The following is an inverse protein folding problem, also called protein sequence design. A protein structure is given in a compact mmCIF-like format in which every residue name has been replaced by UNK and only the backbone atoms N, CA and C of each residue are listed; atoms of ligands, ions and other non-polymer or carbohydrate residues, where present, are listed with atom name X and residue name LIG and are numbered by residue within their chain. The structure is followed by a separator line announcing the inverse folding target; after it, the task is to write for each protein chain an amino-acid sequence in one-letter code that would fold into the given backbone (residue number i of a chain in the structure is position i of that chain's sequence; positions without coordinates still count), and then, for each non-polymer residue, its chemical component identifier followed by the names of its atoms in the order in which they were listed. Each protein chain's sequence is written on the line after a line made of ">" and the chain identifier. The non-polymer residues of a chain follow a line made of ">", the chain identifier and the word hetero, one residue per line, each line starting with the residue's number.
data_IF_389400141912
#
_entry.id   IF_389400141912
#
_cell.length_a   1.000
_cell.length_b   1.000
_cell.length_c   1.000
_cell.angle_alpha   90.00
_cell.angle_beta   90.00
_cell.angle_gamma   90.00
#
_symmetry.space_group_name_H-M   'P 1'
#
loop_
_entity.id
_entity.type
_entity.pdbx_description
1 polymer ?
#
# COMPACT_ATOMS: atom_id res chain seq x y z
N UNK A 1 -9.56 25.50 0.10
CA UNK A 1 -10.16 24.89 1.12
C UNK A 1 -9.89 23.57 2.02
N UNK A 2 -9.88 23.62 3.11
CA UNK A 2 -9.33 22.32 3.94
C UNK A 2 -10.68 21.44 3.99
N UNK A 3 -9.72 20.08 3.64
CA UNK A 3 -10.71 19.12 3.39
C UNK A 3 -10.68 18.15 4.69
N UNK A 4 -11.80 18.15 5.26
CA UNK A 4 -11.77 18.02 7.18
C UNK A 4 -12.16 16.43 7.38
N UNK A 5 -12.73 16.01 5.94
CA UNK A 5 -13.44 14.28 5.99
C UNK A 5 -13.12 13.96 4.56
N UNK A 6 -13.03 12.50 4.63
CA UNK A 6 -12.98 11.64 3.62
C UNK A 6 -14.01 10.86 3.77
N UNK A 7 -15.04 10.27 2.27
CA UNK A 7 -15.87 9.21 2.90
C UNK A 7 -15.14 8.25 2.29
N UNK A 8 -15.10 7.33 2.94
CA UNK A 8 -14.42 5.69 1.94
C UNK A 8 -16.16 4.64 1.89
N UNK A 9 -15.41 3.51 1.50
CA UNK A 9 -16.22 2.36 0.76
C UNK A 9 -16.52 1.84 2.65
N UNK A 10 -16.01 2.03 3.85
CA UNK A 10 -16.31 1.33 4.94
C UNK A 10 -15.89 2.79 6.01
N UNK A 11 -16.46 3.29 5.67
CA UNK A 11 -17.19 4.60 6.26
C UNK A 11 -16.23 6.26 6.34
N UNK A 12 -16.55 6.79 6.82
CA UNK A 12 -15.65 8.35 6.75
C UNK A 12 -14.67 8.39 7.56
N UNK A 13 -13.44 9.11 7.44
CA UNK A 13 -12.15 9.45 7.99
C UNK A 13 -12.76 10.71 8.33
N UNK A 14 -12.45 11.26 9.13
CA UNK A 14 -11.88 12.71 10.00
C UNK A 14 -10.73 13.07 9.58
N UNK A 15 -10.32 14.60 9.22
CA UNK A 15 -9.06 14.90 9.53
C UNK A 15 -8.71 16.02 10.51
N UNK A 16 -7.52 15.95 10.81
CA UNK A 16 -6.62 15.28 11.01
C UNK A 16 -6.72 13.46 11.57
N UNK A 17 -5.74 12.36 10.73
CA UNK A 17 -6.58 11.24 11.62
C UNK A 17 -4.91 10.34 11.72
N UNK A 18 -4.95 9.76 12.87
CA UNK A 18 -3.78 9.06 13.00
C UNK A 18 -4.00 7.78 12.98
N UNK A 19 -3.60 7.17 12.16
CA UNK A 19 -3.97 5.41 11.57
C UNK A 19 -2.63 4.76 12.20
N UNK A 20 -3.05 4.10 13.30
CA UNK A 20 -1.99 2.71 14.05
C UNK A 20 -2.15 1.89 13.33
N UNK A 21 -0.16 1.77 12.69
CA UNK A 21 -0.06 0.49 12.31
C UNK A 21 -0.08 -1.00 12.35
N UNK A 22 -0.63 -1.44 11.65
CA UNK A 22 -1.33 -3.21 11.55
C UNK A 22 -0.94 -4.20 10.80
N UNK A 23 0.60 -3.47 10.16
CA UNK A 23 1.03 -3.83 9.13
C UNK A 23 1.14 -5.72 8.99
N UNK A 24 0.90 -6.78 9.81
CA UNK A 24 0.23 -8.05 8.69
C UNK A 24 -1.26 -8.02 9.67
N UNK A 25 -1.96 -7.25 9.44
CA UNK A 25 -3.96 -7.18 9.93
C UNK A 25 -4.26 -7.19 11.61
N UNK A 26 -3.34 -6.74 12.13
CA UNK A 26 -3.40 -6.86 13.59
C UNK A 26 -2.38 -5.69 14.12
N UNK A 27 -2.65 -4.55 14.85
CA UNK A 27 -1.95 -4.16 16.27
C UNK A 27 -1.42 -4.68 16.79
N UNK A 28 -0.28 -4.09 16.90
CA UNK A 28 0.65 -4.86 18.17
C UNK A 28 0.26 -4.42 19.47
N UNK A 29 -0.22 -6.19 20.19
CA UNK A 29 -0.89 -6.38 21.09
C UNK A 29 -1.84 -5.66 21.97
N UNK A 30 -2.86 -5.35 20.69
CA UNK A 30 -4.05 -4.44 20.83
C UNK A 30 -5.11 -5.14 19.86
N UNK A 31 -6.44 -5.78 20.06
CA UNK A 31 -7.04 -6.32 19.61
C UNK A 31 -8.06 -5.12 18.57
N UNK A 32 -9.15 -5.72 17.68
CA UNK A 32 -9.78 -4.98 17.05
C UNK A 32 -10.96 -3.98 17.72
N UNK A 33 -11.34 -4.84 18.90
CA UNK A 33 -12.76 -4.07 20.11
C UNK A 33 -11.57 -3.63 20.78
N UNK A 34 -10.99 -3.35 21.23
CA UNK A 34 -10.18 -2.68 22.17
C UNK A 34 -9.57 -1.34 21.22
N UNK A 35 -8.93 -1.11 20.14
CA UNK A 35 -9.00 -0.07 18.99
C UNK A 35 -10.15 0.46 18.82
N UNK A 36 -11.07 0.28 18.65
CA UNK A 36 -12.77 0.80 18.03
C UNK A 36 -13.23 1.27 19.57
N UNK A 37 -12.86 0.68 20.86
CA UNK A 37 -13.30 1.06 22.32
C UNK A 37 -12.59 2.59 22.28
N UNK A 38 -11.18 2.51 22.05
CA UNK A 38 -10.29 3.61 22.07
C UNK A 38 -10.61 4.47 20.86
N UNK A 39 -11.81 4.65 20.52
CA UNK A 39 -11.66 5.74 19.29
C UNK A 39 -11.11 5.96 18.13
N UNK A 40 -10.23 4.74 17.38
CA UNK A 40 -9.50 4.36 16.61
C UNK A 40 -10.19 4.37 15.27
N UNK A 41 -10.20 4.98 14.28
CA UNK A 41 -11.14 5.03 12.64
C UNK A 41 -10.59 4.77 11.63
N UNK A 42 -9.72 4.35 11.83
CA UNK A 42 -8.83 3.81 10.58
C UNK A 42 -7.46 3.47 10.82
N UNK A 43 -7.01 2.27 9.96
CA UNK A 43 -5.58 1.34 10.28
C UNK A 43 -5.01 1.56 8.98
N UNK A 44 -3.80 0.95 9.12
CA UNK A 44 -2.51 0.99 7.84
C UNK A 44 -1.29 -0.28 8.27
N UNK A 45 -1.77 -0.95 7.00
CA UNK A 45 -1.33 -2.17 6.64
C UNK A 45 -0.57 -2.26 5.57
N UNK A 46 0.71 -2.90 5.58
CA UNK A 46 1.70 -2.45 4.83
C UNK A 46 1.73 -4.10 3.27
N UNK A 47 0.89 -3.65 2.22
CA UNK A 47 1.04 -4.75 1.01
C UNK A 47 2.43 -5.39 0.84
N UNK A 48 4.05 -5.29 1.22
CA UNK A 48 4.95 -5.77 1.48
C UNK A 48 4.67 -7.23 2.22
N UNK A 49 4.66 -6.91 3.59
CA UNK A 49 4.47 -7.97 4.52
C UNK A 49 3.57 -8.59 4.25
N UNK A 50 2.07 -8.22 3.76
CA UNK A 50 0.67 -8.89 3.68
C UNK A 50 1.04 -9.95 2.58
N UNK A 51 1.73 -9.72 1.38
CA UNK A 51 1.85 -10.65 0.34
C UNK A 51 2.54 -11.84 0.63
N UNK A 52 3.97 -11.22 1.58
CA UNK A 52 4.35 -12.68 2.33
C UNK A 52 3.57 -13.48 3.39
N UNK A 53 3.15 -12.60 4.24
CA UNK A 53 2.80 -13.45 5.26
C UNK A 53 0.85 -12.64 6.06
N UNK A 54 -0.09 -13.12 5.69
CA UNK A 54 -0.19 -14.61 5.44
C UNK A 54 -0.24 -14.59 4.31
N UNK A 55 0.03 -14.03 2.73
CA UNK A 55 0.12 -14.27 1.71
C UNK A 55 -0.76 -13.83 0.79
N UNK A 56 -1.40 -13.02 -0.75
CA UNK A 56 -2.40 -12.55 -1.30
C UNK A 56 -3.67 -13.54 -1.49
N UNK A 57 -3.08 -15.34 -1.50
CA UNK A 57 -4.05 -16.05 -1.63
C UNK A 57 -4.83 -16.33 -0.23
N UNK A 58 -4.54 -15.95 0.39
CA UNK A 58 -5.01 -16.78 2.30
C UNK A 58 -5.37 -15.09 2.48
N UNK A 59 -5.10 -14.28 1.81
CA UNK A 59 -6.21 -12.62 2.08
C UNK A 59 -7.35 -13.11 1.50
N UNK A 60 -7.68 -13.11 0.10
CA UNK A 60 -8.48 -13.52 -0.95
C UNK A 60 -9.34 -14.57 -0.35
N UNK A 61 -9.08 -15.39 0.32
CA UNK A 61 -9.73 -17.00 0.44
C UNK A 61 -10.57 -16.24 1.99
N UNK A 62 -10.24 -15.46 2.73
CA UNK A 62 -10.73 -14.61 4.34
C UNK A 62 -11.63 -13.94 3.76
N UNK A 63 -11.83 -12.91 2.52
CA UNK A 63 -12.78 -12.38 2.13
C UNK A 63 -11.76 -10.79 2.05
N UNK A 64 -11.10 -10.48 2.30
CA UNK A 64 -9.91 -9.02 1.95
C UNK A 64 -9.06 -8.97 3.70
N UNK A 65 -9.08 -7.66 3.79
CA UNK A 65 -8.12 -7.30 4.89
C UNK A 65 -9.17 -7.05 6.09
N UNK A 66 -10.90 -6.54 5.78
CA UNK A 66 -11.59 -5.96 6.74
C UNK A 66 -11.91 -7.70 7.31
N UNK A 67 -12.13 -8.57 6.99
CA UNK A 67 -12.16 -10.00 7.52
C UNK A 67 -11.52 -10.08 8.28
N UNK A 68 -10.01 -10.49 7.51
CA UNK A 68 -9.07 -11.04 8.51
C UNK A 68 -8.48 -10.46 9.98
N UNK A 69 -8.73 -9.35 10.03
CA UNK A 69 -8.43 -7.73 10.70
C UNK A 69 -9.81 -8.08 11.88
N UNK A 70 -10.93 -8.27 11.54
CA UNK A 70 -12.34 -8.28 12.22
C UNK A 70 -12.49 -6.28 12.65
N UNK A 71 -12.14 -6.01 11.47
CA UNK A 71 -12.04 -4.37 11.47
C UNK A 71 -13.28 -3.87 10.13
N UNK A 72 -14.33 -3.36 10.81
CA UNK A 72 -14.87 -3.07 10.55
C UNK A 72 -14.97 -1.09 9.65
N UNK A 73 -13.70 -0.56 9.71
CA UNK A 73 -13.29 0.61 9.43
C UNK A 73 -12.85 0.74 8.69
N UNK A 74 -12.59 1.90 7.84
CA UNK A 74 -11.39 2.32 7.00
C UNK A 74 -9.95 1.67 7.01
N UNK A 75 -9.24 0.75 5.75
CA UNK A 75 -8.02 0.49 6.13
C UNK A 75 -7.31 1.36 4.93
N UNK A 76 -6.43 1.79 5.29
CA UNK A 76 -5.07 2.54 4.25
C UNK A 76 -4.27 1.11 3.90
N UNK A 77 -3.69 1.08 2.70
CA UNK A 77 -2.62 0.11 2.61
C UNK A 77 -1.43 0.66 1.63
N UNK A 78 -0.52 0.83 2.27
CA UNK A 78 0.78 1.47 1.83
C UNK A 78 1.60 0.53 0.41
N UNK A 79 2.03 0.83 -0.49
CA UNK A 79 2.71 0.31 -1.72
C UNK A 79 3.75 -0.71 -1.72
N UNK A 80 4.56 -0.82 -0.31
CA UNK A 80 5.47 -1.88 -0.17
C UNK A 80 6.46 -1.18 -0.98
N UNK A 81 6.87 -0.04 -1.20
CA UNK A 81 8.69 0.21 -1.89
C UNK A 81 9.35 0.47 -1.01
N UNK A 82 9.19 1.12 -0.01
CA UNK A 82 10.19 1.31 1.18
C UNK A 82 11.11 0.19 1.50
N UNK A 83 10.04 -0.93 1.76
CA UNK A 83 10.26 -2.12 2.17
C UNK A 83 11.72 -2.50 1.46
N UNK A 84 10.95 -2.65 -0.39
CA UNK A 84 11.62 -3.41 -1.04
C UNK A 84 13.03 -2.10 -1.47
N UNK A 85 12.75 -0.50 -1.18
CA UNK A 85 14.16 -0.04 -1.01
C UNK A 85 15.09 -0.20 -0.12
N UNK A 86 14.77 -0.65 1.17
CA UNK A 86 15.48 -0.65 2.30
C UNK A 86 16.03 -2.35 2.15
N UNK A 87 15.50 -2.91 1.62
CA UNK A 87 15.93 -4.92 1.26
C UNK A 87 17.21 -4.25 0.15
N UNK A 88 16.73 -4.04 -0.89
CA UNK A 88 18.00 -3.52 -1.81
C UNK A 88 19.10 -2.93 -1.30
N UNK A 89 18.45 -2.08 -0.65
CA UNK A 89 19.97 -0.96 -0.38
C UNK A 89 20.90 -1.32 0.89
N UNK A 90 20.19 -2.47 1.68
CA UNK A 90 20.96 -3.40 2.98
C UNK A 90 22.26 -4.56 1.83
N UNK A 91 21.13 -4.95 0.91
CA UNK A 91 22.05 -5.44 -0.10
C UNK A 91 21.57 -5.90 -1.63
N UNK A 92 22.28 -5.20 -1.97
CA UNK A 92 22.31 -4.84 -3.93
C UNK A 92 21.74 -6.52 -4.03
N UNK A 93 22.33 -7.65 -3.64
CA UNK A 93 22.16 -8.80 -4.19
C UNK A 93 20.60 -9.18 -4.21
N UNK A 94 19.89 -8.93 -3.05
CA UNK A 94 18.47 -8.90 -3.01
C UNK A 94 17.46 -8.35 -4.03
N UNK A 95 17.79 -7.42 -4.98
CA UNK A 95 16.94 -6.86 -5.95
C UNK A 95 17.53 -5.90 -6.64
N UNK A 96 16.75 -5.29 -7.68
CA UNK A 96 16.84 -4.34 -8.42
C UNK A 96 15.98 -3.70 -8.75
N UNK A 97 16.18 -2.14 -8.72
CA UNK A 97 14.69 -0.91 -9.32
C UNK A 97 14.85 -1.21 -10.92
N UNK A 98 14.23 -0.19 -11.29
CA UNK A 98 13.80 -0.43 -13.19
C UNK A 98 12.60 0.12 -13.14
N UNK A 99 12.60 1.34 -14.59
CA UNK A 99 11.59 1.91 -14.51
C UNK A 99 10.10 1.03 -14.59
N UNK A 100 10.22 -0.48 -15.08
CA UNK A 100 9.55 -1.24 -15.03
C UNK A 100 8.71 -1.48 -13.82
N UNK A 101 9.79 -1.56 -12.38
CA UNK A 101 9.04 -1.36 -11.08
C UNK A 101 10.70 -2.64 -10.59
N UNK A 102 10.07 -2.86 -9.15
CA UNK A 102 11.06 -4.00 -8.45
C UNK A 102 11.02 -5.48 -8.76
N UNK A 103 12.45 -5.71 -9.13
CA UNK A 103 12.46 -7.28 -9.05
C UNK A 103 13.31 -7.50 -7.56
N UNK A 104 13.06 -8.57 -6.70
CA UNK A 104 13.66 -8.59 -5.50
C UNK A 104 13.43 -10.36 -5.20
N UNK A 105 14.20 -10.65 -4.17
CA UNK A 105 13.94 -11.94 -3.07
C UNK A 105 13.91 -11.17 -1.55
N UNK A 106 12.49 -11.54 -1.62
CA UNK A 106 12.91 -11.57 -0.02
C UNK A 106 13.63 -12.69 0.85
N UNK A 107 13.93 -12.11 2.05
CA UNK A 107 14.92 -12.87 3.37
C UNK A 107 14.62 -14.24 3.28
N UNK A 108 15.39 -15.42 2.47
CA UNK A 108 15.22 -16.56 3.13
C UNK A 108 14.34 -17.25 1.65
N UNK A 109 13.53 -16.78 1.20
CA UNK A 109 12.63 -17.45 0.72
C UNK A 109 12.80 -18.13 -0.55
N UNK A 110 14.01 -17.49 -1.42
CA UNK A 110 14.58 -18.18 -2.85
C UNK A 110 13.67 -17.59 -3.70
N UNK A 111 12.44 -17.26 -3.76
CA UNK A 111 11.91 -16.76 -4.82
C UNK A 111 11.58 -15.48 -5.15
N UNK A 112 11.99 -14.93 -6.66
CA UNK A 112 11.68 -13.75 -7.24
C UNK A 112 10.28 -13.42 -6.93
N UNK A 113 9.81 -12.08 -6.41
CA UNK A 113 8.84 -11.33 -6.70
C UNK A 113 8.99 -10.15 -7.72
N UNK A 114 8.20 -9.99 -8.22
CA UNK A 114 8.16 -8.88 -9.37
C UNK A 114 7.50 -7.84 -8.69
N UNK A 115 7.43 -6.58 -8.30
CA UNK A 115 6.28 -5.52 -7.87
C UNK A 115 6.40 -4.48 -8.90
N UNK A 116 5.57 -4.48 -9.52
CA UNK A 116 5.16 -3.04 -10.66
C UNK A 116 4.23 -2.26 -10.06
N UNK A 117 4.37 -1.00 -10.62
CA UNK A 117 3.31 -0.15 -10.23
C UNK A 117 1.50 -0.70 -10.29
N UNK A 118 1.61 -1.25 -11.49
CA UNK A 118 0.29 -1.78 -11.74
C UNK A 118 -0.27 -3.29 -10.62
N UNK A 119 1.25 -4.25 -10.35
CA UNK A 119 1.00 -4.96 -9.36
C UNK A 119 0.62 -4.81 -7.87
N UNK A 120 1.19 -3.76 -7.48
CA UNK A 120 0.91 -2.58 -6.12
C UNK A 120 -1.12 -2.31 -5.87
N UNK A 121 -0.50 -1.62 -7.03
CA UNK A 121 -2.74 -1.44 -6.94
C UNK A 121 -3.82 -2.76 -7.04
N UNK A 122 -3.36 -3.78 -8.34
CA UNK A 122 -4.06 -5.39 -7.98
C UNK A 122 -3.92 -5.83 -6.79
N UNK A 123 -3.10 -5.97 -6.08
CA UNK A 123 -2.82 -6.62 -4.62
C UNK A 123 -3.75 -5.44 -4.04
N UNK A 124 -3.29 -4.26 -3.40
CA UNK A 124 -4.28 -3.66 -3.15
C UNK A 124 -6.00 -3.38 -2.84
N UNK A 125 -6.39 -3.75 -4.20
CA UNK A 125 -7.54 -3.68 -4.54
C UNK A 125 -8.06 -4.95 -4.15
N UNK A 126 -7.37 -6.31 -4.67
CA UNK A 126 -8.02 -7.23 -4.03
C UNK A 126 -7.85 -7.60 -2.80
N UNK A 127 -6.76 -6.58 -1.85
CA UNK A 127 -7.17 -7.05 0.18
C UNK A 127 -8.62 -5.91 0.29
N UNK A 128 -8.91 -5.17 -0.74
CA UNK A 128 -10.33 -4.06 -0.01
C UNK A 128 -10.00 -3.17 0.98
N UNK A 129 -8.65 -2.83 0.67
CA UNK A 129 -8.26 -1.94 1.13
C UNK A 129 -9.20 -0.18 1.04
N UNK A 130 -9.20 0.81 1.98
CA UNK A 130 -10.35 1.79 1.09
C UNK A 130 -9.27 3.20 0.68
N UNK A 131 -8.01 3.38 0.76
CA UNK A 131 -7.23 4.36 0.69
C UNK A 131 -6.02 3.27 0.69
N UNK A 132 -5.60 3.47 -1.39
CA UNK A 132 -4.45 3.07 -2.01
C UNK A 132 -3.38 3.87 -2.08
N UNK A 133 -2.38 3.42 -2.15
CA UNK A 133 -1.04 4.30 -2.53
C UNK A 133 0.02 3.54 -3.12
N UNK A 134 0.23 4.20 -4.07
CA UNK A 134 1.14 4.26 -5.52
C UNK A 134 2.46 4.09 -5.15
N UNK A 135 3.18 3.15 -5.41
CA UNK A 135 4.00 2.54 -5.38
C UNK A 135 5.35 3.94 -5.71
N UNK A 136 6.23 4.19 -4.75
CA UNK A 136 7.56 5.04 -5.26
C UNK A 136 8.42 3.83 -4.86
N UNK A 137 9.56 5.76 -5.62
CA UNK A 137 11.21 5.38 -5.42
C UNK A 137 11.71 5.94 -4.63
N UNK A 138 11.81 5.15 -3.55
CA UNK A 138 12.48 5.78 -2.23
C UNK A 138 13.85 6.29 -2.66
N UNK A 139 14.45 7.22 -2.11
CA UNK A 139 15.82 7.57 -1.81
C UNK A 139 16.02 8.41 -0.31
N UNK A 140 17.32 7.98 -0.42
CA UNK A 140 18.33 8.19 1.13
C UNK A 140 18.64 9.87 1.13
N UNK A 141 18.64 10.63 2.45
CA UNK A 141 18.39 12.16 2.27
C UNK A 141 20.33 12.36 1.79
N UNK A 142 21.09 11.87 1.71
CA UNK A 142 22.46 11.77 1.32
C UNK A 142 22.58 11.11 0.05
N UNK A 143 21.41 10.63 -0.79
CA UNK A 143 22.00 10.08 -2.19
C UNK A 143 22.39 11.29 -2.59
N UNK A 144 22.94 11.04 -4.13
CA UNK A 144 23.40 11.97 -5.26
C UNK A 144 22.25 12.50 -5.55
N UNK A 145 22.32 13.92 -6.01
CA UNK A 145 20.85 15.19 -6.72
C UNK A 145 20.59 13.97 -7.76
N UNK A 146 21.54 13.65 -8.44
CA UNK A 146 20.69 13.10 -9.66
C UNK A 146 20.01 11.64 -9.45
N UNK A 147 20.73 11.14 -8.52
CA UNK A 147 19.46 9.86 -7.96
C UNK A 147 18.15 10.49 -7.03
N UNK A 148 18.01 11.01 -6.60
CA UNK A 148 17.18 12.08 -6.14
C UNK A 148 16.53 12.70 -7.33
N UNK A 149 16.45 13.58 -8.40
CA UNK A 149 15.98 13.58 -9.20
C UNK A 149 15.59 12.60 -10.52
N UNK A 150 16.13 11.38 -10.64
CA UNK A 150 15.87 10.45 -10.76
C UNK A 150 14.54 9.07 -10.41
N UNK A 151 14.71 9.32 -9.42
CA UNK A 151 13.37 8.84 -8.20
C UNK A 151 12.43 9.37 -8.65
N UNK A 152 12.24 10.98 -8.69
CA UNK A 152 11.27 11.76 -8.58
C UNK A 152 10.69 11.47 -9.99
N UNK A 153 11.55 11.18 -10.86
CA UNK A 153 10.72 11.10 -12.49
C UNK A 153 10.43 9.99 -13.12
N UNK A 154 10.85 8.92 -11.72
CA UNK A 154 10.47 7.16 -11.79
C UNK A 154 9.29 6.86 -11.42
N UNK A 155 9.08 8.16 -9.72
CA UNK A 155 7.74 8.04 -9.31
C UNK A 155 6.70 8.50 -9.85
N UNK A 156 6.76 9.67 -10.38
CA UNK A 156 5.62 10.26 -11.07
C UNK A 156 5.62 8.86 -12.46
N UNK A 157 6.40 8.60 -13.08
CA UNK A 157 5.73 7.35 -13.97
C UNK A 157 5.21 6.19 -14.00
N UNK A 158 5.36 6.21 -12.30
CA UNK A 158 4.96 4.84 -11.89
C UNK A 158 3.50 5.60 -11.32
N UNK A 159 3.66 6.48 -10.81
CA UNK A 159 1.84 6.93 -10.19
C UNK A 159 1.17 6.98 -11.87
N UNK A 160 1.32 7.64 -12.44
CA UNK A 160 0.68 7.54 -13.77
C UNK A 160 0.17 6.34 -14.44
N UNK A 161 1.12 5.06 -13.85
CA UNK A 161 1.02 3.72 -14.77
C UNK A 161 -0.27 3.19 -13.63
N UNK A 162 0.23 3.14 -12.29
CA UNK A 162 -0.16 3.30 -10.79
C UNK A 162 -2.32 3.54 -11.32
N UNK A 163 -2.02 4.95 -11.83
CA UNK A 163 -3.50 5.69 -11.85
C UNK A 163 -4.52 4.45 -13.50
N UNK A 164 -3.63 4.54 -13.92
CA UNK A 164 -4.50 3.64 -15.39
C UNK A 164 -4.43 2.61 -14.95
N UNK A 165 -3.89 2.17 -14.33
CA UNK A 165 -4.49 0.17 -14.19
C UNK A 165 -5.34 0.56 -12.99
N UNK A 166 -5.54 1.40 -11.83
CA UNK A 166 -6.55 1.45 -10.96
C UNK A 166 -7.92 2.38 -11.85
N UNK A 167 -8.29 3.11 -12.50
CA UNK A 167 -9.54 3.14 -13.42
C UNK A 167 -9.61 2.03 -13.90
N UNK A 168 -8.82 1.19 -15.04
CA UNK A 168 -8.77 0.08 -15.06
C UNK A 168 -9.94 -0.84 -14.24
N UNK A 169 -9.10 -1.67 -13.45
CA UNK A 169 -9.65 -2.11 -12.10
C UNK A 169 -11.36 -1.85 -11.76
N UNK A 170 -11.76 -0.52 -11.74
CA UNK A 170 -12.60 0.20 -11.22
C UNK A 170 -13.76 -0.21 -12.49
N UNK A 171 -13.49 0.48 -13.74
CA UNK A 171 -14.39 0.19 -14.76
C UNK A 171 -14.53 -1.61 -15.07
N UNK A 172 -13.31 -2.78 -14.72
CA UNK A 172 -13.25 -4.04 -14.90
C UNK A 172 -14.26 -4.77 -13.90
N UNK A 173 -14.40 -4.07 -12.65
CA UNK A 173 -15.26 -4.43 -11.30
C UNK A 173 -16.57 -4.07 -11.21
N UNK A 174 -16.66 -2.65 -12.15
CA UNK A 174 -17.94 -2.05 -11.56
C UNK A 174 -18.30 -1.17 -11.27
N UNK A 175 -17.14 -1.04 -10.31
CA UNK A 175 -17.54 -0.29 -8.78
C UNK A 175 -18.30 0.93 -9.20
N UNK A 176 -19.30 1.21 -8.09
CA UNK A 176 -19.84 2.42 -8.41
C UNK A 176 -19.34 3.62 -7.29
N UNK A 177 -19.73 4.75 -7.53
CA UNK A 177 -18.34 5.69 -6.58
C UNK A 177 -18.43 5.81 -5.01
N UNK A 178 -19.45 5.00 -4.39
CA UNK A 178 -19.45 4.68 -2.79
C UNK A 178 -18.21 3.64 -2.38
N UNK A 179 -18.12 2.54 -3.85
CA UNK A 179 -17.40 1.53 -3.71
C UNK A 179 -15.87 1.56 -3.97
N UNK A 180 -15.77 2.58 -4.20
CA UNK A 180 -14.34 3.31 -4.63
C UNK A 180 -13.44 3.28 -3.88
N UNK A 181 -11.96 2.66 -3.29
CA UNK A 181 -11.07 3.06 -2.70
C UNK A 181 -10.75 4.54 -3.39
N UNK A 182 -10.23 5.69 -2.43
CA UNK A 182 -8.97 6.47 -2.72
C UNK A 182 -7.49 6.03 -3.05
N UNK A 183 -7.20 6.76 -4.09
CA UNK A 183 -5.77 6.73 -4.41
C UNK A 183 -5.16 8.29 -4.22
N UNK A 184 -3.61 7.42 -3.34
CA UNK A 184 -3.03 8.44 -2.95
C UNK A 184 -1.73 8.59 -3.32
N UNK A 185 -1.12 9.37 -4.49
CA UNK A 185 0.37 9.34 -4.90
C UNK A 185 1.55 9.92 -3.83
N UNK A 186 2.38 9.22 -4.12
CA UNK A 186 3.61 9.94 -2.72
C UNK A 186 3.89 10.96 -3.81
N UNK A 187 4.54 12.35 -2.98
CA UNK A 187 5.63 13.75 -3.72
C UNK A 187 6.98 12.89 -3.25
N UNK A 188 7.72 13.14 -3.62
CA UNK A 188 8.89 12.82 -3.62
C UNK A 188 9.79 14.10 -3.83
N UNK A 189 11.17 14.10 -3.68
CA UNK A 189 11.63 15.11 -3.30
C UNK A 189 12.30 15.99 -2.31
#
# INVERSE_FOLDING_TARGET
>A
MSIDRLTLPHGELSLPAFLPDATRGVVRAVDSADLEGAGVTALVMNTYHLMQRPGSSTIKALGGLHRMAAWSRPIMTDSGGFQVYSLIRQNPKYGRLSDKGAVFTPDGSGHKITLTPEKSIQLQMSYGADILVCLDDCTHADDPLDEQRRSVRRTVAWARRAKAEYLRLIEQKRLDESQRPLLFAVIQG
#
